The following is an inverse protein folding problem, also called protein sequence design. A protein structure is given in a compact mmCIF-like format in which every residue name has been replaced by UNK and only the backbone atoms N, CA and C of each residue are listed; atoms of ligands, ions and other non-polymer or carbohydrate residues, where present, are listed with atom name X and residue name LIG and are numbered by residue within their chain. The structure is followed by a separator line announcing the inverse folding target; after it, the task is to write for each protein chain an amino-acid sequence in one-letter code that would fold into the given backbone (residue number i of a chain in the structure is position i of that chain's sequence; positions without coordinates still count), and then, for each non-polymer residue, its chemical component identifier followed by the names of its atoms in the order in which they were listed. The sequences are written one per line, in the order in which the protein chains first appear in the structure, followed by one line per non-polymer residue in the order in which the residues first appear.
data_IF_960537656149
#
_entry.id   IF_960537656149
#
_cell.length_a   1.000
_cell.length_b   1.000
_cell.length_c   1.000
_cell.angle_alpha   90.00
_cell.angle_beta   90.00
_cell.angle_gamma   90.00
#
_symmetry.space_group_name_H-M   'P 1'
#
loop_
_entity.id
_entity.type
_entity.pdbx_description
1 polymer ?
#
# COMPACT_ATOMS: atom_id res chain seq x y z
N UNK A 1 7.07 7.83 -21.60
CA UNK A 1 6.13 7.21 -21.09
C UNK A 1 6.03 8.22 -19.37
N UNK A 2 6.24 8.39 -18.65
CA UNK A 2 6.06 9.10 -17.66
C UNK A 2 5.90 11.00 -17.80
N UNK A 3 7.16 11.15 -18.92
CA UNK A 3 7.53 12.76 -18.83
C UNK A 3 6.51 13.29 -19.95
N UNK A 4 5.68 12.43 -20.58
CA UNK A 4 4.98 13.00 -21.87
C UNK A 4 3.50 13.12 -20.98
N UNK A 5 3.51 12.71 -19.68
CA UNK A 5 2.01 12.32 -19.04
C UNK A 5 1.76 13.64 -17.72
N UNK A 6 3.09 14.85 -17.77
CA UNK A 6 3.65 15.33 -16.63
C UNK A 6 2.96 14.53 -15.30
N UNK A 7 3.35 13.55 -15.42
CA UNK A 7 3.92 12.79 -13.69
C UNK A 7 5.07 12.70 -13.27
N UNK A 8 5.18 13.50 -12.13
CA UNK A 8 6.46 13.59 -11.02
C UNK A 8 6.70 11.96 -10.70
N UNK A 9 7.84 12.12 -11.30
CA UNK A 9 8.44 10.21 -10.25
C UNK A 9 9.20 10.35 -8.95
N UNK A 10 8.21 10.12 -7.61
CA UNK A 10 9.28 10.16 -6.52
C UNK A 10 9.70 9.20 -6.77
N UNK A 11 11.30 9.29 -6.06
CA UNK A 11 12.15 8.25 -5.57
C UNK A 11 12.22 8.26 -4.13
N UNK A 12 12.31 7.29 -3.22
CA UNK A 12 12.89 7.10 -2.45
C UNK A 12 14.39 7.43 -2.02
N UNK A 13 14.98 8.05 -0.89
CA UNK A 13 16.49 8.02 -0.83
C UNK A 13 17.13 6.83 -0.97
N UNK A 14 18.67 6.45 -1.66
CA UNK A 14 19.08 5.83 -1.57
C UNK A 14 19.58 4.66 -0.01
N UNK A 15 19.69 6.05 1.28
CA UNK A 15 19.85 5.81 2.43
C UNK A 15 19.08 5.21 3.48
N UNK A 16 17.19 5.49 2.73
CA UNK A 16 16.70 4.51 3.18
C UNK A 16 16.28 2.87 3.45
N UNK A 17 16.71 2.17 4.06
CA UNK A 17 16.81 0.68 3.90
C UNK A 17 15.51 0.09 2.99
N UNK A 18 15.82 -0.42 1.58
CA UNK A 18 15.12 -1.16 1.19
C UNK A 18 14.10 -1.67 1.38
N UNK A 19 13.11 -1.60 2.45
CA UNK A 19 12.07 -2.51 2.97
C UNK A 19 10.73 -1.50 4.01
N UNK A 20 11.19 -0.34 3.80
CA UNK A 20 9.97 0.75 4.30
C UNK A 20 8.72 0.51 3.57
N UNK A 21 8.25 -0.56 4.00
CA UNK A 21 6.70 -0.59 3.49
C UNK A 21 5.79 0.29 4.14
N UNK A 22 6.23 0.99 5.39
CA UNK A 22 5.23 2.00 6.16
C UNK A 22 5.18 2.93 5.29
N UNK A 23 6.70 3.62 4.52
CA UNK A 23 6.65 4.87 3.86
C UNK A 23 5.56 4.49 2.16
N UNK A 24 5.06 3.31 1.92
CA UNK A 24 4.15 3.04 0.87
C UNK A 24 2.82 2.94 1.10
N UNK A 25 1.98 3.99 0.61
CA UNK A 25 0.83 4.07 1.01
C UNK A 25 -0.22 2.44 0.34
N UNK A 26 0.56 2.12 -0.87
CA UNK A 26 0.33 0.79 -1.94
C UNK A 26 0.49 -0.55 -0.72
N UNK A 27 1.54 -0.27 -0.22
CA UNK A 27 1.93 -1.40 1.09
C UNK A 27 0.82 -1.96 1.21
N UNK A 28 0.57 -1.04 2.56
CA UNK A 28 -0.86 -1.20 3.30
C UNK A 28 -1.90 -1.35 3.15
N UNK A 29 -2.47 -0.84 1.70
CA UNK A 29 -3.54 -1.16 1.62
C UNK A 29 -3.74 -2.84 0.83
N UNK A 30 -2.61 -3.15 0.17
CA UNK A 30 -2.00 -4.21 -0.28
C UNK A 30 -2.31 -5.56 0.87
N UNK A 31 -1.78 -5.07 1.80
CA UNK A 31 -1.26 -5.80 3.32
C UNK A 31 -3.04 -6.06 3.56
N UNK A 32 -4.06 -5.49 3.54
CA UNK A 32 -5.37 -5.12 3.98
C UNK A 32 -5.65 -6.55 3.22
N UNK A 33 -5.54 -5.86 1.73
CA UNK A 33 -6.02 -6.81 0.32
C UNK A 33 -6.07 -8.04 0.74
N UNK A 34 -4.27 -8.45 0.92
CA UNK A 34 -3.93 -9.77 1.36
C UNK A 34 -4.82 -10.80 2.69
N UNK A 35 -4.65 -10.11 3.44
CA UNK A 35 -5.33 -10.53 4.69
C UNK A 35 -6.75 -10.59 4.65
N UNK A 36 -7.43 -10.00 4.03
CA UNK A 36 -8.72 -10.37 4.08
C UNK A 36 -8.87 -11.74 2.80
N UNK A 37 -8.17 -11.85 1.88
CA UNK A 37 -7.85 -13.24 0.96
C UNK A 37 -7.93 -14.15 2.04
N UNK A 38 -6.26 -14.05 2.55
CA UNK A 38 -6.25 -15.05 3.63
C UNK A 38 -7.41 -15.46 4.55
N UNK A 39 -7.52 -14.59 4.82
CA UNK A 39 -8.47 -15.00 5.78
C UNK A 39 -10.32 -15.70 5.64
N UNK A 40 -10.31 -15.17 4.43
CA UNK A 40 -11.65 -15.92 3.75
C UNK A 40 -11.22 -17.30 2.44
N UNK A 41 -10.00 -17.59 2.35
CA UNK A 41 -9.82 -18.77 1.54
C UNK A 41 -10.10 -20.20 2.11
N UNK A 42 -10.76 -21.04 1.56
CA UNK A 42 -11.60 -22.07 2.14
C UNK A 42 -10.64 -22.98 1.11
N UNK A 43 -10.85 -23.00 -0.05
CA UNK A 43 -10.04 -23.63 -1.30
C UNK A 43 -8.64 -22.95 -1.98
N UNK A 44 -7.60 -23.30 -2.06
CA UNK A 44 -6.62 -22.94 -3.06
C UNK A 44 -7.01 -23.04 -4.44
N UNK A 45 -8.13 -22.55 -4.76
CA UNK A 45 -8.38 -22.81 -6.41
C UNK A 45 -8.35 -21.31 -6.66
N UNK A 46 -7.67 -21.00 -7.60
CA UNK A 46 -7.31 -19.80 -8.19
C UNK A 46 -8.60 -19.06 -8.33
N UNK A 47 -9.38 -19.94 -9.02
CA UNK A 47 -11.16 -19.34 -9.28
C UNK A 47 -11.64 -18.52 -7.82
N UNK A 48 -11.53 -18.62 -7.11
CA UNK A 48 -11.75 -18.24 -5.65
C UNK A 48 -10.95 -17.70 -5.45
N UNK A 49 -9.73 -17.43 -5.14
CA UNK A 49 -8.96 -16.42 -5.25
C UNK A 49 -9.14 -15.27 -5.27
N UNK A 50 -9.63 -15.31 -6.88
CA UNK A 50 -9.67 -14.45 -8.13
C UNK A 50 -11.49 -13.41 -7.15
N UNK A 51 -12.42 -14.45 -7.02
CA UNK A 51 -13.38 -13.42 -6.39
C UNK A 51 -12.97 -12.86 -4.89
N UNK A 52 -12.65 -13.22 -4.41
CA UNK A 52 -12.18 -12.56 -3.14
C UNK A 52 -11.20 -11.77 -3.33
N UNK A 53 -10.66 -11.35 -4.01
CA UNK A 53 -9.32 -10.66 -4.38
C UNK A 53 -10.74 -9.48 -5.25
N UNK A 54 -11.27 -9.72 -5.48
CA UNK A 54 -12.16 -8.55 -6.54
C UNK A 54 -13.43 -7.88 -5.43
N UNK A 55 -13.33 -8.72 -4.40
CA UNK A 55 -14.34 -8.49 -3.15
C UNK A 55 -13.50 -7.33 -2.14
N UNK A 56 -12.45 -7.89 -1.97
CA UNK A 56 -11.64 -7.44 -1.06
C UNK A 56 -10.92 -5.66 -1.34
N UNK A 57 -10.91 -5.96 -2.76
CA UNK A 57 -10.60 -4.72 -3.51
C UNK A 57 -12.37 -3.82 -3.07
N UNK A 58 -13.27 -4.37 -3.65
CA UNK A 58 -14.24 -2.97 -3.04
C UNK A 58 -14.39 -2.79 -1.82
N UNK A 59 -13.82 -3.55 -0.78
CA UNK A 59 -13.78 -2.99 0.60
C UNK A 59 -12.86 -2.13 1.11
N UNK A 60 -12.35 -1.52 -0.21
CA UNK A 60 -10.81 -0.92 0.23
C UNK A 60 -11.94 0.71 -0.11
N UNK A 61 -12.37 1.32 0.00
CA UNK A 61 -13.06 2.74 0.37
C UNK A 61 -11.86 4.10 0.32
N UNK A 62 -12.69 4.81 -0.46
CA UNK A 62 -11.43 6.47 -0.28
C UNK A 62 -11.34 6.49 1.42
N UNK A 63 -11.77 6.41 2.35
CA UNK A 63 -11.59 7.18 3.50
C UNK A 63 -10.28 6.07 3.74
N UNK A 64 -10.61 4.67 3.57
CA UNK A 64 -9.62 3.67 4.09
C UNK A 64 -7.86 4.07 3.41
N UNK A 65 -8.09 4.43 2.25
CA UNK A 65 -7.19 4.87 1.14
C UNK A 65 -6.32 6.33 1.98
N UNK A 66 -7.36 6.98 2.21
CA UNK A 66 -7.01 8.56 2.57
C UNK A 66 -6.27 8.18 4.43
N UNK A 67 -6.74 7.35 5.00
CA UNK A 67 -5.87 6.86 6.12
C UNK A 67 -4.37 6.37 6.37
N UNK A 68 -4.60 5.22 4.92
CA UNK A 68 -2.98 4.91 4.82
C UNK A 68 -1.91 6.16 4.11
N UNK A 69 -2.74 6.68 3.53
CA UNK A 69 -1.77 8.26 3.08
C UNK A 69 -1.57 8.79 4.29
N UNK A 70 -2.26 9.15 5.05
CA UNK A 70 -1.66 9.63 6.51
C UNK A 70 -1.04 9.43 7.19
N UNK A 71 -1.10 7.85 7.17
CA UNK A 71 -0.31 6.85 8.01
C UNK A 71 1.04 6.94 7.55
N UNK A 72 1.44 7.09 6.39
CA UNK A 72 2.62 7.43 5.70
C UNK A 72 3.04 9.01 5.92
N UNK A 73 2.46 9.87 5.94
CA UNK A 73 2.95 10.98 6.22
C UNK A 73 3.63 11.16 7.86
N UNK A 74 3.02 10.46 8.91
CA UNK A 74 3.17 10.39 10.16
C UNK A 74 4.44 9.64 9.89
N UNK A 75 4.66 8.47 9.41
CA UNK A 75 6.15 8.00 9.46
C UNK A 75 7.18 8.79 8.62
N UNK A 76 6.94 9.46 7.63
CA UNK A 76 8.00 10.67 6.87
C UNK A 76 8.31 11.34 7.65
N UNK A 77 7.62 12.15 8.22
CA UNK A 77 7.86 12.92 9.36
C UNK A 77 8.67 12.46 10.48
N UNK A 78 8.17 11.05 11.03
CA UNK A 78 9.55 10.54 12.30
C UNK A 78 10.65 10.43 11.71
N UNK A 79 10.28 9.78 10.29
CA UNK A 79 11.67 9.85 9.53
C UNK A 79 12.74 11.15 9.27
N UNK A 80 12.12 12.07 9.52
CA UNK A 80 12.86 13.61 8.76
C UNK A 80 13.27 14.04 10.33
N UNK A 81 12.60 13.99 11.75
CA UNK A 81 13.13 14.58 12.70
C UNK A 81 14.39 13.76 13.64
N UNK A 82 14.58 12.50 12.79
CA UNK A 82 15.01 11.78 13.78
C UNK A 82 16.69 12.01 13.45
N UNK A 83 17.02 13.30 12.41
CA UNK A 83 18.38 13.73 11.71
C UNK A 83 18.69 15.15 12.94
N UNK A 84 17.94 15.50 13.75
CA UNK A 84 18.36 16.73 14.69
C UNK A 84 19.15 16.60 15.89
#
# INVERSE_FOLDING_TARGET
MAASRQITVLRLPPRLPSYHCELNPIELVWAQVKGDVARNITSFKLSNVKILLENSLERVTADKWQRCIHHVHKEEEKCGNSTI
#
